data_IF_142140189695
#
_entry.id   IF_142140189695
#
_cell.length_a   1.000
_cell.length_b   1.000
_cell.length_c   1.000
_cell.angle_alpha   90.00
_cell.angle_beta   90.00
_cell.angle_gamma   90.00
#
_symmetry.space_group_name_H-M   'P 1'
#
loop_
_entity.id
_entity.type
_entity.pdbx_description
1 polymer ?
#
# COMPACT_ATOMS: atom_id res chain seq x y z
N UNK A 1 25.91 37.53 7.37
CA UNK A 1 24.84 37.29 6.18
C UNK A 1 25.28 36.47 4.96
N UNK A 2 26.53 36.87 4.27
CA UNK A 2 26.98 36.43 3.05
C UNK A 2 27.05 35.02 3.26
N UNK A 3 27.68 34.20 4.35
CA UNK A 3 28.38 33.03 4.70
C UNK A 3 26.93 31.99 5.02
N UNK A 4 25.72 32.33 4.55
CA UNK A 4 25.14 30.91 5.36
C UNK A 4 24.05 30.60 3.41
N UNK A 5 24.53 31.48 2.73
CA UNK A 5 24.33 31.74 1.47
C UNK A 5 25.08 30.28 0.70
N UNK A 6 25.95 30.18 1.16
CA UNK A 6 26.96 29.09 0.79
C UNK A 6 26.46 27.58 1.09
N UNK A 7 26.06 27.56 1.44
CA UNK A 7 25.46 25.91 2.64
C UNK A 7 24.04 25.37 1.61
N UNK A 8 23.52 26.09 1.02
CA UNK A 8 21.86 25.31 0.58
C UNK A 8 22.54 24.89 -0.67
N UNK A 9 21.97 23.14 -0.83
CA UNK A 9 22.62 23.04 -1.91
C UNK A 9 21.48 23.75 -3.01
N UNK A 10 21.76 23.56 -4.70
CA UNK A 10 21.28 23.48 -5.59
C UNK A 10 20.09 23.35 -5.60
N UNK A 11 18.81 23.90 -6.18
CA UNK A 11 17.28 24.15 -5.70
C UNK A 11 17.35 23.00 -7.02
N UNK A 12 18.02 23.15 -8.57
CA UNK A 12 17.90 21.92 -9.11
C UNK A 12 18.63 20.46 -9.01
N UNK A 13 19.59 20.46 -8.15
CA UNK A 13 20.20 18.92 -7.98
C UNK A 13 18.89 18.63 -6.65
N UNK A 14 18.63 19.43 -5.72
CA UNK A 14 17.54 19.19 -4.91
C UNK A 14 16.54 18.54 -5.10
N UNK A 15 15.86 18.88 -6.48
CA UNK A 15 14.72 18.84 -7.59
C UNK A 15 14.93 17.38 -7.98
N UNK A 16 16.26 17.28 -8.67
CA UNK A 16 15.98 15.56 -9.28
C UNK A 16 16.60 14.60 -8.13
N UNK A 17 17.04 14.96 -6.76
CA UNK A 17 17.53 13.65 -6.08
C UNK A 17 16.00 13.73 -5.51
N UNK A 18 14.95 14.77 -5.22
CA UNK A 18 13.94 14.23 -4.64
C UNK A 18 13.25 13.17 -5.74
N UNK A 19 12.71 13.58 -6.89
CA UNK A 19 12.20 13.28 -8.05
C UNK A 19 12.82 11.47 -8.37
N UNK A 20 14.48 11.57 -8.14
CA UNK A 20 14.78 10.65 -8.42
C UNK A 20 13.99 8.94 -7.39
N UNK A 21 14.24 9.87 -5.80
CA UNK A 21 13.72 8.78 -4.81
C UNK A 21 12.24 8.79 -4.96
N UNK A 22 11.52 9.51 -5.36
CA UNK A 22 10.30 9.74 -5.90
C UNK A 22 10.52 8.18 -6.77
N UNK A 23 10.63 8.02 -7.96
CA UNK A 23 10.86 7.31 -9.15
C UNK A 23 11.22 6.08 -8.72
N UNK A 24 12.09 5.82 -7.44
CA UNK A 24 12.59 4.80 -6.90
C UNK A 24 11.00 4.19 -5.92
N UNK A 25 10.20 4.80 -5.32
CA UNK A 25 9.57 4.28 -4.51
C UNK A 25 8.38 4.02 -5.77
N UNK A 26 7.71 4.90 -6.88
CA UNK A 26 6.90 4.48 -7.31
C UNK A 26 7.31 2.92 -8.24
N UNK A 27 8.34 2.82 -8.60
CA UNK A 27 9.12 1.26 -9.26
C UNK A 27 8.59 -0.09 -8.13
N UNK A 28 9.10 0.63 -7.13
CA UNK A 28 9.27 -0.68 -6.16
C UNK A 28 7.49 -1.03 -5.98
N UNK A 29 7.08 0.29 -5.44
CA UNK A 29 5.66 -0.47 -5.24
C UNK A 29 4.53 -1.16 -6.18
N UNK A 30 5.04 -0.42 -7.82
CA UNK A 30 5.10 -0.92 -9.21
C UNK A 30 5.24 -2.55 -9.20
N UNK A 31 6.18 -2.88 -8.63
CA UNK A 31 6.88 -4.32 -8.69
C UNK A 31 6.47 -5.15 -7.57
N UNK A 32 5.85 -4.72 -6.25
CA UNK A 32 5.04 -5.60 -5.52
C UNK A 32 4.23 -5.52 -5.75
N UNK A 33 3.30 -4.78 -6.46
CA UNK A 33 1.35 -4.60 -7.36
C UNK A 33 1.93 -6.08 -8.65
N UNK A 34 2.71 -5.98 -9.38
CA UNK A 34 3.03 -7.12 -9.88
C UNK A 34 3.12 -8.60 -9.20
N UNK A 35 4.11 -8.58 -8.80
CA UNK A 35 4.39 -9.61 -7.81
C UNK A 35 3.04 -10.19 -7.05
N UNK A 36 2.11 -9.62 -7.01
CA UNK A 36 1.04 -9.79 -6.01
C UNK A 36 0.15 -11.17 -7.03
N UNK A 37 0.16 -10.46 -8.63
CA UNK A 37 -0.67 -10.97 -9.31
C UNK A 37 0.39 -12.39 -9.94
N UNK A 38 1.59 -12.64 -9.51
CA UNK A 38 2.51 -13.33 -10.42
C UNK A 38 2.11 -14.33 -8.85
N UNK A 39 2.15 -14.57 -7.80
CA UNK A 39 1.48 -15.13 -6.46
C UNK A 39 0.49 -15.76 -6.41
N UNK A 40 -0.21 -14.68 -6.40
CA UNK A 40 -2.13 -15.22 -6.74
C UNK A 40 -2.40 -14.87 -7.86
N UNK A 41 -2.47 -15.97 -8.92
CA UNK A 41 -2.71 -16.21 -10.51
C UNK A 41 -4.05 -16.23 -10.85
N UNK A 42 -5.13 -17.23 -9.85
CA UNK A 42 -6.40 -17.95 -9.73
C UNK A 42 -7.19 -17.23 -8.43
N UNK A 43 -8.42 -16.89 -8.44
CA UNK A 43 -9.10 -16.54 -7.43
C UNK A 43 -10.21 -17.49 -7.57
N UNK A 44 -10.52 -17.57 -5.74
CA UNK A 44 -11.44 -19.08 -5.52
C UNK A 44 -10.95 -20.49 -4.93
N UNK A 45 -11.04 -21.00 -4.95
CA UNK A 45 -10.49 -22.15 -4.54
C UNK A 45 -8.96 -22.59 -4.66
N UNK A 46 -8.15 -22.97 -4.11
CA UNK A 46 -6.81 -23.51 -3.67
C UNK A 46 -6.41 -24.44 -3.74
N UNK A 47 -5.35 -25.27 -3.99
CA UNK A 47 -5.02 -26.61 -3.30
C UNK A 47 -5.05 -26.49 -1.83
N UNK A 48 -5.14 -27.82 -1.18
CA UNK A 48 -4.62 -27.56 0.36
C UNK A 48 -5.81 -27.29 0.97
N UNK A 49 -7.24 -26.33 0.53
CA UNK A 49 -7.86 -25.83 1.36
C UNK A 49 -7.65 -24.48 1.59
N UNK A 50 -6.62 -23.99 0.63
CA UNK A 50 -6.42 -22.15 0.24
C UNK A 50 -7.65 -21.47 0.15
N UNK A 51 -7.41 -20.74 -0.22
CA UNK A 51 -8.03 -19.62 -0.85
C UNK A 51 -8.24 -18.29 -0.78
N UNK A 52 -8.44 -17.86 -2.41
CA UNK A 52 -8.28 -16.50 -2.68
C UNK A 52 -8.84 -15.47 -3.28
N UNK A 53 -8.87 -13.83 -3.08
CA UNK A 53 -9.59 -13.23 -3.04
C UNK A 53 -9.42 -11.95 -3.99
N UNK A 54 -9.97 -11.17 -4.64
CA UNK A 54 -9.80 -9.84 -4.97
C UNK A 54 -10.32 -8.34 -4.13
N UNK A 55 -10.06 -7.63 -3.70
CA UNK A 55 -11.12 -6.35 -3.42
C UNK A 55 -11.56 -5.99 -4.40
N UNK A 56 -12.16 -4.62 -4.00
CA UNK A 56 -12.71 -3.97 -5.09
C UNK A 56 -12.61 -2.84 -5.23
N UNK A 57 -12.51 -1.41 -6.30
CA UNK A 57 -12.07 -0.43 -6.21
C UNK A 57 -12.26 0.75 -5.54
N UNK A 58 -14.16 0.45 -5.20
CA UNK A 58 -14.61 1.29 -4.32
C UNK A 58 -13.82 1.18 -2.48
N UNK A 59 -13.39 -0.18 -2.44
CA UNK A 59 -13.06 -0.78 -1.24
C UNK A 59 -11.63 -0.06 -1.17
N UNK A 60 -10.78 -0.05 -2.15
CA UNK A 60 -9.27 0.71 -2.70
C UNK A 60 -9.63 1.90 -2.52
N UNK A 61 -10.40 2.77 -2.75
CA UNK A 61 -10.50 4.01 -2.24
C UNK A 61 -10.83 4.36 -0.55
N UNK A 62 -11.72 3.46 -0.36
CA UNK A 62 -11.94 3.68 1.25
C UNK A 62 -10.75 3.38 1.91
N UNK A 63 -10.01 2.22 1.43
CA UNK A 63 -8.80 2.01 2.36
C UNK A 63 -7.44 3.02 2.31
N UNK A 64 -7.82 3.43 0.83
CA UNK A 64 -6.45 4.64 0.68
C UNK A 64 -7.01 6.26 0.63
N UNK A 65 -7.99 6.66 1.42
CA UNK A 65 -8.88 7.56 1.48
C UNK A 65 -7.70 8.89 2.17
N UNK A 66 -6.91 8.30 3.25
CA UNK A 66 -5.85 9.77 4.03
C UNK A 66 -5.10 9.38 2.97
N UNK A 67 -4.15 8.58 2.04
CA UNK A 67 -3.01 8.54 0.97
C UNK A 67 -3.56 9.55 0.12
N UNK A 68 -4.68 9.10 -0.14
CA UNK A 68 -5.44 10.25 -1.53
C UNK A 68 -4.99 11.66 -1.18
N UNK A 69 -5.24 12.24 0.23
CA UNK A 69 -5.32 13.65 0.30
C UNK A 69 -4.37 14.01 0.71
N UNK A 70 -3.41 12.61 1.27
CA UNK A 70 -1.77 13.49 1.21
C UNK A 70 -0.97 13.61 0.35
N UNK A 71 -1.61 12.42 -0.35
CA UNK A 71 -0.65 12.93 -2.14
C UNK A 71 -1.05 13.83 -3.07
N UNK A 72 -2.73 14.13 -2.76
CA UNK A 72 -3.25 16.08 -3.40
C UNK A 72 -2.30 17.21 -2.67
N UNK A 73 -1.88 16.78 -1.09
CA UNK A 73 -0.93 17.81 -1.02
C UNK A 73 0.16 17.80 -1.37
N UNK A 74 0.40 16.75 -1.30
CA UNK A 74 2.00 16.51 -2.10
C UNK A 74 2.53 17.12 -3.42
N UNK A 75 1.22 17.00 -4.57
CA UNK A 75 1.32 17.25 -5.68
C UNK A 75 1.02 18.85 -5.61
N UNK A 76 0.33 19.79 -5.16
CA UNK A 76 0.03 21.34 -4.81
C UNK A 76 1.30 21.78 -4.32
N UNK A 77 1.87 21.51 -3.10
CA UNK A 77 2.31 22.37 -2.67
C UNK A 77 4.44 22.68 -3.04
N UNK A 78 4.65 21.46 -4.42
CA UNK A 78 6.23 21.91 -5.17
C UNK A 78 5.53 22.90 -5.99
N UNK A 79 4.51 23.25 -6.66
CA UNK A 79 4.12 24.45 -7.13
C UNK A 79 4.57 25.71 -7.03
N UNK A 80 3.95 26.16 -5.37
CA UNK A 80 4.21 27.20 -4.72
C UNK A 80 5.30 27.63 -4.20
N UNK A 81 6.28 26.17 -3.76
CA UNK A 81 7.99 26.67 -3.57
C UNK A 81 8.39 26.41 -4.67
N UNK A 82 8.65 26.32 -6.38
CA UNK A 82 9.06 25.81 -6.73
C UNK A 82 9.53 27.52 -7.61
N UNK A 83 8.33 28.63 -7.89
CA UNK A 83 8.67 29.85 -7.89
C UNK A 83 9.16 30.79 -6.51
N UNK A 84 9.12 30.06 -5.55
CA UNK A 84 10.25 31.05 -4.02
C UNK A 84 11.55 30.28 -4.49
N UNK A 85 11.91 29.13 -4.95
CA UNK A 85 13.12 28.48 -5.21
C UNK A 85 13.62 28.44 -6.12
N UNK A 86 13.19 29.13 -7.40
CA UNK A 86 13.97 29.53 -8.50
C UNK A 86 14.27 28.04 -9.34
N UNK A 87 13.14 27.24 -8.74
CA UNK A 87 13.17 25.43 -9.15
C UNK A 87 12.83 25.17 -10.47
N UNK A 88 13.21 24.53 -11.60
CA UNK A 88 13.45 24.61 -12.68
C UNK A 88 11.71 23.89 -12.84
N UNK A 89 11.03 24.48 -13.40
CA UNK A 89 9.29 24.11 -13.51
C UNK A 89 9.25 22.70 -14.10
N UNK A 90 10.00 21.93 -15.17
CA UNK A 90 10.13 20.83 -15.28
C UNK A 90 10.23 19.50 -14.32
N UNK A 91 10.74 19.83 -13.33
CA UNK A 91 11.30 18.78 -12.11
C UNK A 91 9.27 18.63 -11.51
N UNK A 92 8.72 20.13 -11.12
CA UNK A 92 7.33 19.34 -10.92
C UNK A 92 6.34 19.12 -11.88
N UNK A 93 6.89 18.97 -12.36
CA UNK A 93 5.67 18.33 -13.93
C UNK A 93 6.33 16.83 -13.69
N UNK A 94 7.22 16.37 -13.63
CA UNK A 94 7.76 15.06 -13.35
C UNK A 94 7.67 14.55 -12.19
N UNK A 95 7.75 15.34 -11.14
CA UNK A 95 6.76 14.61 -9.92
C UNK A 95 5.44 14.71 -9.64
N UNK A 96 4.48 15.16 -10.26
CA UNK A 96 3.00 14.97 -10.25
C UNK A 96 2.90 13.71 -11.51
N UNK A 97 3.47 13.89 -12.19
CA UNK A 97 3.54 12.21 -13.19
C UNK A 97 3.69 11.39 -12.34
N UNK A 98 4.95 11.32 -11.79
CA UNK A 98 5.47 10.12 -10.74
C UNK A 98 4.11 9.82 -9.78
N UNK A 99 3.69 11.08 -8.80
CA UNK A 99 2.43 10.83 -7.96
C UNK A 99 1.68 10.16 -8.74
N UNK A 100 0.80 10.50 -9.58
CA UNK A 100 -0.23 10.32 -10.72
C UNK A 100 0.04 8.85 -10.65
N UNK A 101 0.88 8.44 -11.23
CA UNK A 101 1.14 6.76 -11.17
C UNK A 101 1.01 5.90 -9.71
N UNK A 102 1.63 6.85 -9.06
CA UNK A 102 1.43 5.94 -7.96
C UNK A 102 0.27 6.03 -7.01
N UNK A 103 -0.84 7.11 -7.08
CA UNK A 103 -2.08 7.14 -7.04
C UNK A 103 -2.40 6.48 -7.83
N UNK A 104 -2.56 6.23 -9.28
CA UNK A 104 -3.35 5.05 -10.18
C UNK A 104 -2.99 3.49 -9.51
N UNK A 105 -1.85 3.38 -9.23
CA UNK A 105 -1.26 1.75 -8.36
C UNK A 105 -1.88 1.70 -7.08
N UNK A 106 -2.14 2.73 -6.36
CA UNK A 106 -2.73 2.30 -5.06
C UNK A 106 -3.94 1.82 -5.01
N UNK A 107 -4.74 2.54 -6.23
CA UNK A 107 -6.21 2.40 -6.40
C UNK A 107 -6.15 0.69 -7.25
N UNK A 108 -5.26 0.31 -7.53
CA UNK A 108 -6.02 -0.84 -7.86
C UNK A 108 -5.92 -2.14 -7.20
N UNK A 109 -7.44 -2.78 -7.45
CA UNK A 109 -7.62 -4.28 -6.71
C UNK A 109 -6.32 -4.92 -6.20
N UNK A 110 -6.49 -5.23 -4.90
CA UNK A 110 -5.49 -6.32 -3.75
C UNK A 110 -5.91 -7.33 -4.26
N UNK A 111 -4.84 -8.32 -4.45
CA UNK A 111 -5.34 -10.01 -4.37
C UNK A 111 -4.99 -10.48 -3.07
N UNK A 112 -5.44 -11.40 -2.34
CA UNK A 112 -5.55 -11.88 -1.18
C UNK A 112 -5.25 -13.55 -1.23
N UNK A 113 -4.25 -14.26 -0.14
CA UNK A 113 -4.54 -15.47 -0.22
C UNK A 113 -4.57 -16.20 1.50
N UNK A 114 -5.38 -17.13 1.50
CA UNK A 114 -4.79 -17.82 2.78
C UNK A 114 -4.51 -19.16 2.07
N UNK A 115 -3.72 -19.87 2.76
CA UNK A 115 -2.81 -20.80 2.77
C UNK A 115 -2.85 -21.70 4.19
N UNK A 116 -2.61 -23.14 4.12
CA UNK A 116 -2.38 -23.86 6.05
C UNK A 116 -1.47 -23.01 6.66
N UNK A 117 -0.44 -22.39 6.35
CA UNK A 117 0.63 -21.90 6.48
C UNK A 117 0.76 -20.67 6.49
N UNK A 118 0.44 -19.71 5.21
CA UNK A 118 0.60 -17.97 4.81
C UNK A 118 -0.59 -17.83 4.84
N UNK A 119 -0.92 -16.26 5.31
CA UNK A 119 -1.33 -15.59 4.49
C UNK A 119 -0.89 -14.50 3.48
N UNK A 120 -1.36 -14.36 2.12
CA UNK A 120 -0.68 -13.43 1.27
C UNK A 120 -1.45 -12.42 0.95
N UNK A 121 -1.10 -11.14 1.24
CA UNK A 121 -1.48 -10.28 1.47
C UNK A 121 -0.42 -8.76 1.42
N UNK A 122 -0.89 -7.86 0.33
CA UNK A 122 -0.11 -6.62 -0.32
C UNK A 122 1.31 -7.42 -0.99
N UNK A 123 1.24 -8.36 -1.70
CA UNK A 123 2.66 -8.83 -2.32
C UNK A 123 3.33 -9.76 -1.30
N UNK A 124 2.72 -9.51 -0.39
CA UNK A 124 4.03 -10.01 0.68
C UNK A 124 3.14 -11.46 1.56
N UNK A 125 4.24 -12.33 2.29
CA UNK A 125 3.99 -13.39 2.98
C UNK A 125 3.65 -13.39 4.44
N UNK A 126 2.89 -13.71 5.65
CA UNK A 126 2.93 -13.63 6.52
C UNK A 126 2.60 -14.69 7.05
N UNK A 127 3.51 -15.38 8.20
CA UNK A 127 2.92 -16.54 9.07
C UNK A 127 1.92 -16.17 10.26
N UNK A 128 0.88 -17.18 10.22
CA UNK A 128 -0.20 -17.15 10.83
C UNK A 128 0.32 -16.59 12.20
N UNK A 129 1.01 -17.75 12.70
CA UNK A 129 1.59 -17.52 13.88
C UNK A 129 2.11 -16.17 14.40
N UNK A 130 2.38 -14.82 13.95
CA UNK A 130 2.41 -13.63 13.32
C UNK A 130 1.16 -12.65 13.38
N UNK A 131 -0.17 -13.14 13.61
CA UNK A 131 -1.05 -12.68 13.29
C UNK A 131 -2.12 -13.38 14.35
N UNK A 132 -3.21 -12.04 14.67
CA UNK A 132 -4.30 -12.39 15.16
C UNK A 132 -5.40 -11.83 14.63
N UNK A 133 -6.66 -11.71 15.11
CA UNK A 133 -7.71 -10.83 14.60
C UNK A 133 -7.72 -9.70 15.45
N UNK A 134 -8.37 -8.70 14.94
CA UNK A 134 -8.24 -7.58 16.10
C UNK A 134 -10.00 -8.05 16.70
N UNK A 135 -9.83 -7.70 17.93
CA UNK A 135 -10.85 -8.19 18.72
C UNK A 135 -12.47 -7.53 18.74
N UNK A 136 -12.20 -6.21 17.72
CA UNK A 136 -13.42 -5.73 16.56
C UNK A 136 -13.40 -5.49 15.07
N UNK A 137 -14.27 -6.87 14.99
CA UNK A 137 -13.97 -6.60 13.51
C UNK A 137 -14.68 -5.51 12.72
N UNK A 138 -14.59 -4.77 11.85
CA UNK A 138 -15.12 -3.73 10.95
C UNK A 138 -16.14 -4.70 10.03
N UNK A 139 -17.31 -4.20 9.48
CA UNK A 139 -18.12 -4.59 8.91
C UNK A 139 -17.59 -4.97 7.50
N UNK A 140 -16.75 -4.17 6.45
CA UNK A 140 -16.71 -4.11 4.84
C UNK A 140 -15.08 -4.37 5.02
N UNK A 141 -14.42 -5.24 5.81
CA UNK A 141 -13.30 -5.92 6.03
C UNK A 141 -12.78 -6.87 6.75
N UNK A 142 -11.82 -7.95 6.82
CA UNK A 142 -11.11 -8.63 7.40
C UNK A 142 -9.89 -7.65 8.10
N UNK A 143 -9.77 -7.54 9.65
CA UNK A 143 -9.22 -6.72 10.37
C UNK A 143 -8.27 -7.65 10.96
N UNK A 144 -6.86 -8.11 10.54
CA UNK A 144 -5.78 -8.72 11.17
C UNK A 144 -4.83 -7.42 12.30
N UNK A 145 -4.19 -8.12 13.29
CA UNK A 145 -2.69 -7.27 13.87
C UNK A 145 -1.66 -7.83 13.87
N UNK A 146 -0.90 -7.59 13.10
CA UNK A 146 0.48 -8.21 13.18
C UNK A 146 0.96 -7.98 14.58
N UNK A 147 1.38 -9.36 15.34
CA UNK A 147 1.88 -9.21 17.06
C UNK A 147 3.24 -8.89 16.91
N UNK A 148 3.40 -7.51 17.67
CA UNK A 148 4.68 -6.60 17.94
C UNK A 148 4.75 -5.51 17.43
N UNK A 149 4.09 -5.46 16.40
CA UNK A 149 3.85 -4.07 15.42
C UNK A 149 2.99 -2.79 16.20
N UNK A 150 2.98 -2.77 17.11
CA UNK A 150 2.19 -1.99 17.92
C UNK A 150 0.95 -1.12 16.96
N UNK A 151 0.47 0.35 17.04
CA UNK A 151 -0.38 0.79 16.05
C UNK A 151 -0.08 0.49 14.82
N UNK A 152 1.44 0.72 14.46
CA UNK A 152 0.95 0.02 12.65
C UNK A 152 1.11 -1.71 12.84
N UNK A 153 0.44 -2.29 13.51
CA UNK A 153 0.36 -3.41 13.24
C UNK A 153 -1.35 -4.00 12.48
N UNK A 154 -2.15 -3.25 11.83
CA UNK A 154 -2.94 -3.30 11.50
C UNK A 154 -3.04 -3.40 10.28
N UNK A 155 -3.58 -4.87 9.49
CA UNK A 155 -3.54 -5.46 8.34
C UNK A 155 -5.03 -5.36 7.90
N UNK A 156 -5.44 -4.73 7.15
CA UNK A 156 -6.94 -4.68 6.75
C UNK A 156 -7.14 -5.66 4.85
N UNK A 157 -7.93 -6.46 5.07
CA UNK A 157 -8.29 -7.41 4.06
C UNK A 157 -9.50 -6.68 3.58
N UNK A 158 -9.35 -6.42 2.21
CA UNK A 158 -11.05 -5.79 1.58
C UNK A 158 -11.23 -7.19 1.05
N UNK A 159 -12.09 -7.30 0.02
CA UNK A 159 -13.04 -7.82 -0.48
C UNK A 159 -14.47 -8.14 -0.68
N UNK A 160 -15.03 -8.54 -1.88
CA UNK A 160 -16.90 -9.32 -1.62
C UNK A 160 -17.08 -9.49 -0.39
N UNK A 161 -18.65 -9.57 -0.07
CA UNK A 161 -18.74 -9.76 1.17
C UNK A 161 -19.25 -11.75 1.27
N UNK A 162 -19.26 -11.74 0.36
CA UNK A 162 -19.16 -13.51 0.25
C UNK A 162 -17.71 -13.98 0.38
N UNK A 163 -16.63 -13.58 -0.44
CA UNK A 163 -15.40 -13.73 -0.22
C UNK A 163 -14.84 -13.54 1.16
N UNK A 164 -15.39 -12.47 2.08
CA UNK A 164 -14.56 -12.12 3.25
C UNK A 164 -15.04 -13.36 4.29
N UNK A 165 -16.72 -13.70 4.21
CA UNK A 165 -17.13 -14.77 4.83
C UNK A 165 -16.42 -16.04 4.61
N UNK A 166 -15.91 -16.50 3.67
CA UNK A 166 -15.21 -18.00 3.18
C UNK A 166 -14.34 -17.29 4.07
N UNK A 167 -12.78 -16.52 3.62
CA UNK A 167 -11.96 -15.85 4.24
C UNK A 167 -11.95 -15.94 5.71
N UNK A 168 -12.69 -15.38 6.32
CA UNK A 168 -12.98 -15.16 8.04
C UNK A 168 -13.47 -16.61 8.10
N UNK A 169 -14.14 -17.69 7.51
CA UNK A 169 -14.15 -19.19 8.49
C UNK A 169 -13.22 -19.44 8.79
N UNK A 170 -12.07 -19.58 7.75
CA UNK A 170 -11.12 -20.17 6.78
C UNK A 170 -9.72 -19.64 8.33
N UNK A 171 -9.78 -18.43 8.36
CA UNK A 171 -8.55 -17.34 8.97
C UNK A 171 -9.13 -18.05 10.81
N UNK A 172 -10.26 -18.18 10.72
CA UNK A 172 -10.83 -18.35 12.28
C UNK A 172 -9.98 -19.68 12.48
N UNK A 173 -10.64 -20.77 11.59
CA UNK A 173 -10.33 -22.79 11.65
C UNK A 173 -8.56 -22.33 11.81
N UNK A 174 -7.68 -21.48 11.11
CA UNK A 174 -6.60 -21.89 11.27
C UNK A 174 -6.05 -21.22 12.63
N UNK A 175 -6.30 -20.04 12.69
CA UNK A 175 -5.84 -19.27 13.93
C UNK A 175 -6.24 -20.35 15.46
N UNK A 176 -7.50 -20.82 15.23
CA UNK A 176 -8.05 -21.76 16.37
C UNK A 176 -6.83 -22.89 16.65
N UNK A 177 -6.42 -23.68 15.53
CA UNK A 177 -5.42 -24.36 15.77
C UNK A 177 -4.44 -24.53 16.32
N UNK A 178 -3.75 -22.74 15.94
CA UNK A 178 -2.48 -22.47 16.75
C UNK A 178 -2.26 -22.26 18.35
N UNK A 179 -3.55 -21.75 18.83
CA UNK A 179 -3.67 -21.72 20.26
C UNK A 179 -4.36 -22.87 21.27
#
# INVERSE_FOLDING_TARGET
MAALANTLPDPEAMAQFCVALLGIIVAWDAWWLGRQRVDIPTLGELPNAGYAWESNQSQEVSRQWANLMTMGAMMVLPWMLAELSDTPIIWVWIWDILLAIHLISLLIPKRYAITATHLFADGQRYEWNRLKLAKKQPRKRIMLLRKGWGPFGPLPLGGERSELTIALERINSILSEEE
#
